data_IF_566072530935
#
_entry.id   IF_566072530935
#
_cell.length_a   1.000
_cell.length_b   1.000
_cell.length_c   1.000
_cell.angle_alpha   90.00
_cell.angle_beta   90.00
_cell.angle_gamma   90.00
#
_symmetry.space_group_name_H-M   'P 1'
#
loop_
_entity.id
_entity.type
_entity.pdbx_description
1 polymer ?
#
# COMPACT_ATOMS: atom_id res chain seq x y z
N UNK A 1 -22.96 44.75 -12.45
CA UNK A 1 -22.08 44.14 -11.15
C UNK A 1 -20.62 43.65 -11.76
N UNK A 2 -19.68 44.19 -10.83
CA UNK A 2 -18.22 44.19 -11.46
C UNK A 2 -17.35 42.34 -11.53
N UNK A 3 -17.19 42.80 -12.50
CA UNK A 3 -16.91 41.33 -13.20
C UNK A 3 -15.86 40.15 -12.37
N UNK A 4 -14.88 40.90 -11.50
CA UNK A 4 -13.56 40.56 -10.47
C UNK A 4 -15.01 40.07 -9.51
N UNK A 5 -16.07 41.16 -8.58
CA UNK A 5 -16.90 40.56 -7.57
C UNK A 5 -17.71 39.53 -7.38
N UNK A 6 -18.47 39.46 -8.72
CA UNK A 6 -18.79 37.94 -8.55
C UNK A 6 -18.09 37.02 -9.17
N UNK A 7 -16.51 36.74 -9.17
CA UNK A 7 -15.72 35.74 -9.26
C UNK A 7 -15.57 35.58 -8.09
N UNK A 8 -15.16 36.52 -7.05
CA UNK A 8 -15.02 36.11 -5.67
C UNK A 8 -15.99 35.50 -5.53
N UNK A 9 -17.71 36.18 -5.21
CA UNK A 9 -18.35 35.42 -4.69
C UNK A 9 -18.55 34.10 -5.32
N UNK A 10 -18.80 34.00 -6.17
CA UNK A 10 -18.46 32.60 -6.47
C UNK A 10 -17.45 31.63 -5.91
N UNK A 11 -16.42 31.85 -6.26
CA UNK A 11 -15.65 30.77 -4.96
C UNK A 11 -15.17 30.92 -3.67
N UNK A 12 -16.31 31.95 -2.91
CA UNK A 12 -16.54 31.39 -1.78
C UNK A 12 -17.63 30.63 -1.96
N UNK A 13 -18.38 30.85 -2.55
CA UNK A 13 -19.57 30.14 -2.49
C UNK A 13 -19.49 28.28 -2.59
N UNK A 14 -18.03 28.63 -3.57
CA UNK A 14 -18.03 26.69 -4.15
C UNK A 14 -17.17 26.36 -2.72
N UNK A 15 -16.10 26.84 -2.14
CA UNK A 15 -15.69 26.56 -0.90
C UNK A 15 -16.39 26.35 0.40
N UNK A 16 -17.15 26.94 0.38
CA UNK A 16 -18.27 26.66 2.00
C UNK A 16 -19.12 25.47 1.38
N UNK A 17 -20.07 25.52 0.03
CA UNK A 17 -20.57 24.24 -0.24
C UNK A 17 -19.40 22.69 -0.38
N UNK A 18 -18.19 23.07 -0.83
CA UNK A 18 -17.70 21.48 -1.04
C UNK A 18 -17.59 20.36 -0.08
N UNK A 19 -17.65 20.94 1.35
CA UNK A 19 -17.96 19.89 2.73
C UNK A 19 -18.93 19.39 2.20
N UNK A 20 -20.06 20.17 2.82
CA UNK A 20 -21.73 19.78 2.47
C UNK A 20 -21.65 18.60 1.62
N UNK A 21 -21.24 19.00 -0.12
CA UNK A 21 -20.81 17.85 -1.30
C UNK A 21 -20.40 16.90 -0.54
N UNK A 22 -19.07 16.63 0.04
CA UNK A 22 -18.61 15.34 0.53
C UNK A 22 -19.33 14.51 1.54
N UNK A 23 -19.87 14.88 2.45
CA UNK A 23 -20.79 14.52 3.07
C UNK A 23 -21.98 13.80 2.60
N UNK A 24 -22.29 14.11 1.68
CA UNK A 24 -23.70 14.03 0.24
C UNK A 24 -23.34 12.75 -0.44
N UNK A 25 -21.54 12.94 -0.80
CA UNK A 25 -21.28 12.11 -1.09
C UNK A 25 -21.14 10.58 -0.55
N UNK A 26 -20.92 10.59 0.75
CA UNK A 26 -20.62 9.65 1.50
C UNK A 26 -21.98 8.62 1.66
N UNK A 27 -23.37 9.27 1.52
CA UNK A 27 -24.95 8.91 1.11
C UNK A 27 -24.63 7.96 -0.25
N UNK A 28 -24.26 8.85 -1.20
CA UNK A 28 -24.47 8.31 -2.98
C UNK A 28 -23.29 6.97 -2.46
N UNK A 29 -22.01 6.84 -2.08
CA UNK A 29 -20.85 5.66 -1.68
C UNK A 29 -21.83 4.31 -1.55
N UNK A 30 -22.70 4.42 -0.48
CA UNK A 30 -24.02 3.56 -0.19
C UNK A 30 -24.50 2.99 -1.62
N UNK A 31 -25.28 4.30 -2.51
CA UNK A 31 -26.03 4.07 -3.09
C UNK A 31 -25.21 3.22 -4.09
N UNK A 32 -23.74 3.40 -4.61
CA UNK A 32 -22.34 2.74 -5.62
C UNK A 32 -22.60 1.15 -4.93
N UNK A 33 -22.72 1.02 -3.86
CA UNK A 33 -22.66 -0.33 -3.52
C UNK A 33 -23.83 -0.84 -3.21
N UNK A 34 -25.11 0.14 -3.67
CA UNK A 34 -26.15 -0.87 -3.57
C UNK A 34 -26.71 -0.83 -5.55
N UNK A 35 -26.39 -0.04 -6.15
CA UNK A 35 -26.06 0.04 -7.20
C UNK A 35 -25.43 -0.94 -8.60
N UNK A 36 -25.03 -1.74 -7.70
CA UNK A 36 -24.23 -3.09 -8.24
C UNK A 36 -25.38 -4.25 -7.75
N UNK A 37 -26.42 -4.27 -8.50
CA UNK A 37 -26.93 -5.45 -8.94
C UNK A 37 -26.16 -6.88 -8.69
N UNK A 38 -25.92 -7.67 -7.52
CA UNK A 38 -24.88 -8.52 -7.57
C UNK A 38 -23.76 -8.27 -8.73
N UNK A 39 -23.09 -7.36 -9.11
CA UNK A 39 -22.16 -7.24 -9.68
C UNK A 39 -21.15 -7.84 -9.70
N UNK A 40 -20.14 -8.27 -10.77
CA UNK A 40 -19.25 -9.53 -11.22
C UNK A 40 -18.27 -9.34 -10.10
N UNK A 41 -17.98 -8.40 -9.18
CA UNK A 41 -17.11 -8.47 -8.13
C UNK A 41 -17.57 -8.94 -7.07
N UNK A 42 -18.96 -8.69 -6.45
CA UNK A 42 -19.91 -9.36 -5.52
C UNK A 42 -19.67 -11.12 -5.77
N UNK A 43 -19.88 -11.65 -6.87
CA UNK A 43 -19.77 -12.78 -7.58
C UNK A 43 -18.25 -13.74 -7.33
N UNK A 44 -17.54 -13.02 -7.42
CA UNK A 44 -16.05 -13.20 -7.88
C UNK A 44 -15.94 -13.33 -5.66
N UNK A 45 -16.23 -12.04 -5.06
CA UNK A 45 -16.01 -12.30 -3.59
C UNK A 45 -16.37 -13.42 -2.97
N UNK A 46 -18.08 -13.66 -3.16
CA UNK A 46 -18.39 -15.07 -2.67
C UNK A 46 -17.70 -16.58 -3.14
N UNK A 47 -17.18 -16.61 -4.55
CA UNK A 47 -16.48 -17.82 -4.91
C UNK A 47 -15.17 -17.88 -3.99
N UNK A 48 -14.50 -16.62 -4.03
CA UNK A 48 -13.12 -16.19 -3.64
C UNK A 48 -13.03 -16.27 -1.38
N UNK A 49 -14.44 -15.90 -1.01
CA UNK A 49 -14.15 -15.37 0.35
C UNK A 49 -14.04 -17.17 0.75
N UNK A 50 -14.38 -18.32 0.58
CA UNK A 50 -14.44 -19.64 1.55
C UNK A 50 -12.85 -20.27 0.83
N UNK A 51 -11.99 -19.96 0.44
CA UNK A 51 -10.74 -20.16 0.09
C UNK A 51 -9.99 -19.19 1.10
N UNK A 52 -10.41 -17.73 0.78
CA UNK A 52 -9.94 -16.49 1.47
C UNK A 52 -9.90 -17.28 3.19
N UNK A 53 -11.16 -17.30 3.40
CA UNK A 53 -11.51 -17.67 5.11
C UNK A 53 -10.69 -18.96 5.51
N UNK A 54 -10.60 -19.56 4.45
CA UNK A 54 -10.09 -20.84 5.00
C UNK A 54 -8.29 -20.96 5.20
N UNK A 55 -7.18 -19.55 4.46
CA UNK A 55 -6.52 -19.57 4.32
C UNK A 55 -5.92 -18.74 5.69
N UNK A 56 -6.92 -17.96 5.79
CA UNK A 56 -7.35 -17.05 7.30
C UNK A 56 -7.04 -17.70 8.60
N UNK A 57 -7.94 -18.68 8.96
CA UNK A 57 -8.13 -19.39 9.85
C UNK A 57 -6.72 -20.46 10.09
N UNK A 58 -6.36 -21.08 8.41
CA UNK A 58 -4.45 -21.58 8.38
C UNK A 58 -3.64 -20.30 8.99
N UNK A 59 -3.51 -19.58 8.84
CA UNK A 59 -2.25 -18.49 8.68
C UNK A 59 -2.48 -17.70 9.92
N UNK A 60 -3.30 -17.66 10.76
CA UNK A 60 -3.82 -17.31 11.94
C UNK A 60 -3.88 -17.88 12.99
N UNK A 61 -3.86 -19.39 12.79
CA UNK A 61 -4.19 -20.51 14.45
C UNK A 61 -3.06 -20.12 15.14
N UNK A 62 -3.43 -19.91 16.52
CA UNK A 62 -2.33 -19.16 17.39
C UNK A 62 -1.54 -20.79 17.78
N UNK A 63 -0.63 -20.71 17.93
CA UNK A 63 0.80 -21.56 18.05
C UNK A 63 1.51 -20.84 18.79
N UNK A 64 1.65 -21.87 20.23
CA UNK A 64 2.15 -20.96 21.79
C UNK A 64 1.73 -19.38 21.97
N UNK A 65 0.72 -19.02 21.56
CA UNK A 65 -0.14 -17.93 22.12
C UNK A 65 0.28 -16.69 20.67
N UNK A 66 1.41 -17.13 19.59
CA UNK A 66 1.41 -16.31 18.62
C UNK A 66 0.90 -16.72 17.34
N UNK A 67 0.27 -16.13 16.22
CA UNK A 67 -0.10 -16.48 15.24
C UNK A 67 0.88 -17.05 14.38
N UNK A 68 0.75 -18.50 13.84
CA UNK A 68 1.06 -19.50 13.38
C UNK A 68 1.97 -18.86 11.56
N UNK A 69 1.37 -17.62 10.99
CA UNK A 69 2.31 -17.12 9.88
C UNK A 69 3.74 -16.21 10.54
N UNK A 70 3.42 -15.82 12.21
CA UNK A 70 4.49 -14.78 12.55
C UNK A 70 5.78 -15.92 12.66
N UNK A 71 5.74 -17.17 13.08
CA UNK A 71 6.62 -18.21 13.47
C UNK A 71 7.52 -18.16 11.94
N UNK A 72 6.66 -18.64 10.75
CA UNK A 72 7.07 -18.89 9.80
C UNK A 72 7.40 -17.98 9.28
N UNK A 73 7.06 -16.38 9.21
CA UNK A 73 8.28 -15.52 8.69
C UNK A 73 9.33 -15.17 10.12
N UNK A 74 9.48 -15.09 10.80
CA UNK A 74 10.13 -15.25 11.79
C UNK A 74 11.68 -16.11 11.30
N UNK A 75 11.29 -17.50 11.00
CA UNK A 75 11.95 -18.86 10.35
C UNK A 75 12.49 -18.61 8.88
N UNK A 76 11.89 -18.04 8.28
CA UNK A 76 11.90 -17.35 6.95
C UNK A 76 13.45 -16.07 6.59
N UNK A 77 13.03 -15.26 7.90
CA UNK A 77 14.26 -14.01 8.00
C UNK A 77 14.63 -14.82 8.69
N UNK A 78 15.37 -15.37 9.72
CA UNK A 78 16.46 -15.90 9.59
C UNK A 78 16.82 -16.74 9.33
N UNK A 79 16.47 -17.88 8.58
CA UNK A 79 16.93 -18.67 7.56
C UNK A 79 17.75 -17.59 6.31
N UNK A 80 16.96 -17.11 5.95
CA UNK A 80 17.67 -15.93 4.66
C UNK A 80 18.54 -15.20 5.43
N UNK A 81 18.52 -14.82 6.51
CA UNK A 81 19.80 -14.00 7.36
C UNK A 81 20.88 -14.61 7.43
N UNK A 82 20.89 -16.05 7.81
CA UNK A 82 21.90 -16.91 8.34
C UNK A 82 22.63 -17.55 6.41
N UNK A 83 21.93 -17.78 5.73
CA UNK A 83 22.02 -18.54 5.04
C UNK A 83 22.53 -17.29 3.45
N UNK A 84 22.29 -15.92 3.44
CA UNK A 84 23.23 -15.16 3.14
C UNK A 84 24.17 -14.09 3.74
N UNK A 85 24.47 -14.79 5.04
CA UNK A 85 25.40 -14.49 6.33
C UNK A 85 25.32 -12.69 6.50
N UNK A 86 24.18 -12.55 6.86
CA UNK A 86 23.87 -11.14 7.70
C UNK A 86 24.37 -10.00 6.41
N UNK A 87 23.40 -10.17 5.33
CA UNK A 87 24.20 -9.62 4.17
C UNK A 87 24.18 -7.79 3.83
N UNK A 88 22.93 -7.57 5.29
CA UNK A 88 22.18 -6.32 5.60
C UNK A 88 22.83 -5.75 6.39
N UNK A 89 23.97 -6.71 7.21
CA UNK A 89 25.71 -5.37 8.12
C UNK A 89 26.32 -5.40 6.70
N UNK A 90 26.43 -6.63 6.25
CA UNK A 90 28.13 -7.09 5.48
C UNK A 90 28.11 -5.86 4.26
N UNK A 91 27.00 -5.86 3.08
CA UNK A 91 26.85 -4.75 2.25
C UNK A 91 26.12 -3.79 2.24
N UNK A 92 25.91 -2.98 3.53
CA UNK A 92 25.65 -1.66 4.25
C UNK A 92 26.61 -1.22 3.80
N UNK A 93 27.63 -1.15 3.61
CA UNK A 93 29.01 -0.09 3.62
C UNK A 93 29.47 0.05 2.17
N UNK A 94 28.46 -0.74 1.17
CA UNK A 94 28.79 -0.54 0.02
C UNK A 94 27.54 0.10 -0.51
N UNK A 95 26.35 -0.28 -0.29
CA UNK A 95 25.22 0.60 -0.57
C UNK A 95 25.73 1.62 -0.28
N UNK A 96 26.31 2.45 1.12
CA UNK A 96 26.30 3.67 1.56
C UNK A 96 28.00 4.58 0.33
N UNK A 97 28.73 3.64 -0.44
CA UNK A 97 29.55 3.80 -1.57
C UNK A 97 28.67 4.25 -2.27
N UNK A 98 28.22 3.60 -2.40
CA UNK A 98 27.29 3.90 -4.09
C UNK A 98 26.53 4.77 -3.64
N UNK A 99 26.10 5.33 -3.18
CA UNK A 99 24.50 6.71 -2.77
C UNK A 99 25.72 7.63 -2.38
N UNK A 100 27.14 7.33 -2.33
CA UNK A 100 28.18 8.10 -2.20
C UNK A 100 28.63 8.91 -3.19
N UNK A 101 28.48 8.09 -4.45
CA UNK A 101 28.44 8.60 -6.02
C UNK A 101 30.25 8.29 -6.26
N UNK A 102 30.70 7.07 -5.06
CA UNK A 102 31.81 6.40 -5.25
C UNK A 102 31.94 5.40 -6.58
N UNK A 103 31.25 4.88 -6.82
CA UNK A 103 30.88 4.10 -8.11
C UNK A 103 30.47 4.78 -9.81
N UNK A 104 30.34 6.12 -9.49
CA UNK A 104 28.93 6.72 -10.67
C UNK A 104 30.03 6.58 -11.95
N UNK A 105 31.08 6.47 -11.76
CA UNK A 105 32.17 6.37 -13.16
C UNK A 105 32.51 5.11 -13.64
N UNK A 106 32.19 3.96 -13.16
CA UNK A 106 31.23 2.68 -13.63
C UNK A 106 30.69 2.60 -14.22
N UNK A 107 29.15 2.91 -13.58
CA UNK A 107 27.73 3.11 -14.15
C UNK A 107 27.91 3.91 -15.74
N UNK A 108 29.23 4.94 -15.68
CA UNK A 108 28.46 6.21 -17.17
C UNK A 108 29.34 5.26 -17.49
N UNK A 109 29.89 4.00 -17.92
CA UNK A 109 31.44 2.98 -18.86
C UNK A 109 32.66 3.36 -18.71
N UNK A 110 33.02 3.87 -17.54
CA UNK A 110 34.47 4.25 -17.29
C UNK A 110 35.27 2.86 -17.01
N UNK A 111 36.02 2.29 -17.24
CA UNK A 111 37.21 0.95 -16.93
C UNK A 111 36.88 1.45 -15.48
N UNK A 112 37.13 -0.26 -14.93
CA UNK A 112 37.57 -0.10 -13.69
C UNK A 112 39.01 -0.38 -13.21
N UNK A 113 39.69 1.11 -12.36
CA UNK A 113 40.55 1.07 -11.72
C UNK A 113 41.02 0.24 -10.72
#
# INVERSE_FOLDING_TARGET
MNRKVFGYALTIFTTLIFPVLVFAQDKADETKKAADAIGLDQKIDNAFAPVADAWDTFIFTPVFGVPFVLILLVFGAVFFTLAFGFVNIRRFPLALRVVRGKYDEIEQGGEPV
#
